data_IF_709784805250
#
_entry.id   IF_709784805250
#
_cell.length_a   1.000
_cell.length_b   1.000
_cell.length_c   1.000
_cell.angle_alpha   90.00
_cell.angle_beta   90.00
_cell.angle_gamma   90.00
#
_symmetry.space_group_name_H-M   'P 1'
#
loop_
_entity.id
_entity.type
_entity.pdbx_description
1 polymer ?
#
# COMPACT_ATOMS: atom_id res chain seq x y z
N UNK A 1 -2.61 -3.54 -49.35
CA UNK A 1 -2.30 -3.24 -47.67
C UNK A 1 -2.96 -3.10 -46.37
N UNK A 2 -3.45 -3.48 -45.91
CA UNK A 2 -4.31 -2.83 -44.90
C UNK A 2 -4.08 -4.17 -43.83
N UNK A 3 -3.48 -3.46 -42.60
CA UNK A 3 -2.91 -3.85 -41.48
C UNK A 3 -4.43 -4.07 -40.10
N UNK A 4 -4.91 -5.52 -40.12
CA UNK A 4 -5.57 -6.24 -38.91
C UNK A 4 -4.97 -5.58 -37.33
N UNK A 5 -5.28 -4.58 -37.19
CA UNK A 5 -4.51 -4.25 -35.82
C UNK A 5 -5.67 -4.91 -34.89
N UNK A 6 -4.87 -6.74 -34.57
CA UNK A 6 -5.47 -7.02 -33.48
C UNK A 6 -5.21 -6.78 -31.77
N UNK A 7 -6.61 -5.71 -31.33
CA UNK A 7 -6.61 -5.66 -30.24
C UNK A 7 -6.37 -6.10 -29.35
N UNK A 8 -4.84 -5.41 -28.84
CA UNK A 8 -3.86 -6.85 -28.01
C UNK A 8 -5.12 -6.32 -26.20
N UNK A 9 -6.03 -7.46 -26.27
CA UNK A 9 -6.78 -7.65 -25.04
C UNK A 9 -5.75 -7.97 -23.84
N UNK A 10 -5.04 -8.87 -24.16
CA UNK A 10 -3.94 -9.62 -23.47
C UNK A 10 -3.18 -9.31 -22.41
N UNK A 11 -2.17 -8.03 -22.84
CA UNK A 11 -1.46 -7.00 -21.78
C UNK A 11 -2.29 -6.52 -21.23
N UNK A 12 -3.47 -6.28 -21.00
CA UNK A 12 -4.81 -5.38 -19.91
C UNK A 12 -5.19 -6.66 -19.02
N UNK A 13 -5.56 -7.80 -19.56
CA UNK A 13 -6.00 -8.71 -18.30
C UNK A 13 -4.53 -9.24 -17.37
N UNK A 14 -3.28 -9.11 -17.93
CA UNK A 14 -1.92 -9.80 -17.20
C UNK A 14 -1.54 -8.69 -16.45
N UNK A 15 -1.88 -7.00 -16.80
CA UNK A 15 -1.19 -5.92 -15.84
C UNK A 15 -2.86 -5.89 -14.50
N UNK A 16 -3.77 -6.47 -15.17
CA UNK A 16 -4.91 -6.46 -13.82
C UNK A 16 -4.82 -7.19 -12.71
N UNK A 17 -4.10 -8.28 -12.98
CA UNK A 17 -3.99 -10.01 -12.65
C UNK A 17 -2.44 -9.27 -11.88
N UNK A 18 -1.48 -8.80 -12.42
CA UNK A 18 0.18 -8.51 -11.92
C UNK A 18 -0.56 -7.34 -10.52
N UNK A 19 -1.73 -6.51 -11.03
CA UNK A 19 -1.38 -5.23 -9.67
C UNK A 19 -2.41 -6.01 -8.66
N UNK A 20 -3.25 -6.80 -8.62
CA UNK A 20 -3.91 -7.83 -8.20
C UNK A 20 -2.87 -8.36 -6.97
N UNK A 21 -2.13 -9.00 -7.55
CA UNK A 21 -0.92 -10.17 -6.90
C UNK A 21 0.33 -8.84 -6.26
N UNK A 22 0.13 -8.02 -6.70
CA UNK A 22 1.24 -6.64 -6.29
C UNK A 22 0.58 -6.39 -4.72
N UNK A 23 -0.88 -6.16 -4.83
CA UNK A 23 -1.50 -5.48 -3.92
C UNK A 23 -1.76 -6.46 -2.80
N UNK A 24 -1.38 -8.03 -2.56
CA UNK A 24 -1.50 -8.91 -1.71
C UNK A 24 -0.24 -8.35 -0.46
N UNK A 25 0.60 -7.89 -0.85
CA UNK A 25 1.64 -7.12 0.18
C UNK A 25 1.48 -5.79 0.41
N UNK A 26 0.10 -5.28 0.80
CA UNK A 26 -0.02 -4.25 1.25
C UNK A 26 -0.94 -4.22 2.61
N UNK A 27 -1.70 -5.32 2.78
CA UNK A 27 -2.36 -5.25 3.96
C UNK A 27 -1.39 -4.87 5.27
N UNK A 28 -0.94 -4.08 5.15
CA UNK A 28 -0.72 -3.55 6.60
C UNK A 28 -2.23 -3.21 7.35
N UNK A 29 -2.03 -3.95 8.66
CA UNK A 29 -2.99 -3.37 9.42
C UNK A 29 -3.49 -2.47 9.92
N UNK A 30 -4.51 -1.32 10.69
CA UNK A 30 -4.22 0.22 11.15
C UNK A 30 -3.88 -0.42 12.23
N UNK A 31 -3.04 0.89 12.91
CA UNK A 31 -2.80 0.60 14.58
C UNK A 31 -3.78 1.19 15.34
N UNK A 32 -3.51 0.95 16.60
CA UNK A 32 -4.60 1.71 17.21
C UNK A 32 -5.22 3.12 17.82
N UNK A 33 -6.23 3.58 17.41
CA UNK A 33 -6.87 4.99 17.37
C UNK A 33 -7.52 5.37 18.80
N UNK A 34 -6.59 5.45 19.77
CA UNK A 34 -6.79 5.60 20.91
C UNK A 34 -6.30 6.83 21.39
N UNK A 35 -5.95 7.79 20.75
CA UNK A 35 -5.24 9.40 20.65
C UNK A 35 -3.81 9.35 20.89
N UNK A 36 -2.75 8.29 20.91
CA UNK A 36 -1.55 7.80 20.75
C UNK A 36 -1.32 8.03 19.21
N UNK A 37 -0.39 8.12 19.36
CA UNK A 37 0.61 8.52 18.07
C UNK A 37 1.49 7.17 17.65
N UNK A 38 0.83 6.27 17.03
CA UNK A 38 1.49 5.15 16.93
C UNK A 38 1.80 5.49 15.63
N UNK A 39 3.32 4.48 14.95
CA UNK A 39 4.35 4.07 14.43
C UNK A 39 4.00 3.02 13.66
N UNK A 40 3.85 2.83 12.43
CA UNK A 40 3.86 1.56 12.19
C UNK A 40 4.86 0.55 11.65
N UNK A 41 5.52 -0.35 11.77
CA UNK A 41 6.62 -1.07 11.49
C UNK A 41 6.72 -2.45 11.21
N UNK A 42 6.52 -3.29 10.20
CA UNK A 42 6.40 -4.76 9.74
C UNK A 42 4.90 -4.79 10.06
N UNK A 43 4.44 -5.72 11.04
CA UNK A 43 3.17 -5.81 11.86
C UNK A 43 2.62 -5.76 12.85
N UNK A 44 3.76 -4.78 13.60
CA UNK A 44 3.45 -4.19 14.87
C UNK A 44 2.98 -2.67 14.69
N UNK A 45 2.83 -1.96 15.74
CA UNK A 45 1.86 0.00 15.79
C UNK A 45 3.51 -0.16 17.12
N UNK A 46 4.25 0.97 17.50
CA UNK A 46 5.18 1.17 18.63
C UNK A 46 4.90 2.63 18.54
N UNK A 47 4.34 2.75 19.77
CA UNK A 47 4.34 4.01 20.74
C UNK A 47 5.81 4.72 21.48
N UNK A 48 6.17 5.63 21.16
CA UNK A 48 7.29 5.69 21.62
C UNK A 48 6.73 7.54 22.81
N UNK A 49 6.70 6.37 24.29
CA UNK A 49 6.10 7.49 25.42
C UNK A 49 7.41 9.01 24.92
N UNK A 50 6.44 9.85 25.06
CA UNK A 50 7.95 11.25 25.34
C UNK A 50 7.08 12.31 26.18
N UNK A 51 7.83 12.45 26.83
CA UNK A 51 7.86 13.76 28.25
C UNK A 51 7.00 15.00 27.39
N UNK A 52 7.50 16.12 28.76
CA UNK A 52 7.70 17.18 28.34
C UNK A 52 8.79 18.03 27.50
N UNK A 53 8.33 19.04 26.93
CA UNK A 53 9.42 19.31 26.06
C UNK A 53 10.88 19.92 26.37
N UNK A 54 11.80 19.20 25.58
CA UNK A 54 13.34 19.00 25.74
C UNK A 54 13.56 18.14 26.77
N UNK A 55 13.29 17.03 27.41
CA UNK A 55 13.99 15.99 28.34
C UNK A 55 13.00 14.73 27.79
N UNK A 56 14.33 14.11 28.43
CA UNK A 56 13.86 12.47 27.77
C UNK A 56 13.41 11.75 28.90
N UNK A 57 11.99 11.31 29.13
CA UNK A 57 11.47 11.24 30.22
C UNK A 57 11.76 9.55 30.65
N UNK A 58 12.11 9.12 31.43
CA UNK A 58 12.43 7.66 31.90
C UNK A 58 11.70 7.37 32.80
N UNK A 59 11.15 6.18 32.82
CA UNK A 59 10.80 5.45 34.00
C UNK A 59 10.72 4.07 34.27
N UNK A 60 10.88 3.53 35.62
CA UNK A 60 10.53 2.80 36.03
C UNK A 60 9.99 1.33 35.77
N UNK A 61 10.66 0.20 35.63
CA UNK A 61 9.38 -0.70 34.76
C UNK A 61 8.14 -0.81 35.14
N UNK A 62 7.93 -1.24 36.27
CA UNK A 62 6.65 -1.16 37.15
C UNK A 62 5.84 0.22 36.16
N UNK A 63 6.25 1.56 36.33
CA UNK A 63 5.80 2.75 35.62
C UNK A 63 5.37 2.65 33.80
N UNK A 64 6.36 1.79 33.48
CA UNK A 64 6.66 1.28 32.21
C UNK A 64 5.62 1.25 31.67
N UNK A 65 5.19 -0.79 32.49
CA UNK A 65 4.03 -1.39 32.35
C UNK A 65 3.14 -0.83 32.66
N UNK A 66 3.09 -0.15 33.45
CA UNK A 66 1.56 0.80 33.61
C UNK A 66 1.10 1.83 32.48
N UNK A 67 1.84 1.87 31.96
CA UNK A 67 1.97 3.10 30.76
C UNK A 67 1.51 2.66 29.47
N UNK A 68 2.44 1.32 29.21
CA UNK A 68 1.80 0.12 28.22
C UNK A 68 0.54 -0.28 28.42
N UNK A 69 -0.39 -0.74 29.45
CA UNK A 69 -1.63 -1.18 30.11
C UNK A 69 -2.42 -1.20 28.80
N UNK A 70 -2.83 -2.56 28.03
CA UNK A 70 -4.26 -2.52 27.28
C UNK A 70 -3.13 -3.18 25.94
N UNK A 71 -1.76 -2.82 26.23
CA UNK A 71 -0.44 -2.99 25.39
C UNK A 71 0.59 -4.23 25.40
N UNK A 72 1.26 -3.98 25.30
CA UNK A 72 2.70 -4.82 25.61
C UNK A 72 4.30 -3.89 25.49
N UNK A 73 4.96 -4.18 26.49
CA UNK A 73 6.24 -3.46 26.61
C UNK A 73 7.18 -4.35 24.93
N UNK A 74 7.84 -2.92 24.64
CA UNK A 74 8.81 -3.67 23.38
C UNK A 74 9.51 -4.88 23.39
N UNK A 75 8.95 -5.90 22.55
CA UNK A 75 9.52 -6.81 22.19
C UNK A 75 10.33 -6.80 20.79
N UNK A 76 11.42 -7.33 20.44
CA UNK A 76 12.41 -7.72 19.35
C UNK A 76 12.54 -8.65 18.58
N UNK A 77 11.57 -9.12 17.75
CA UNK A 77 11.76 -10.11 17.02
C UNK A 77 12.94 -10.45 15.94
N UNK A 78 13.51 -9.52 15.69
CA UNK A 78 14.49 -9.51 14.50
C UNK A 78 15.25 -8.15 14.27
N UNK A 79 16.26 -8.47 13.48
CA UNK A 79 17.45 -7.45 13.60
C UNK A 79 16.74 -6.13 13.04
N UNK A 80 15.69 -6.02 11.98
CA UNK A 80 15.19 -5.16 11.51
C UNK A 80 13.87 -3.89 12.70
N UNK A 81 13.75 -4.92 12.74
CA UNK A 81 12.92 -4.28 14.15
C UNK A 81 13.73 -3.69 15.40
N UNK A 82 14.97 -4.24 15.71
CA UNK A 82 15.95 -3.98 16.29
C UNK A 82 16.31 -2.44 16.02
N UNK A 83 16.79 -2.52 14.42
CA UNK A 83 17.08 -1.53 13.54
C UNK A 83 16.13 0.08 14.19
N UNK A 84 15.26 -0.46 13.27
CA UNK A 84 14.37 0.73 13.87
C UNK A 84 14.02 1.08 15.17
N UNK A 85 13.98 0.70 16.07
CA UNK A 85 13.66 1.22 17.38
C UNK A 85 14.76 2.23 17.69
N UNK A 86 16.14 2.02 17.12
CA UNK A 86 17.02 2.66 17.54
C UNK A 86 17.22 3.64 16.33
N UNK A 87 17.04 3.93 15.29
CA UNK A 87 16.56 4.69 13.63
C UNK A 87 15.70 5.90 14.66
N UNK A 88 14.46 5.16 15.38
CA UNK A 88 13.19 6.04 15.24
C UNK A 88 13.35 7.20 17.11
N UNK A 89 14.30 6.41 18.01
CA UNK A 89 14.31 6.73 19.04
C UNK A 89 14.76 8.05 18.98
N UNK A 90 15.83 8.56 18.87
CA UNK A 90 16.31 9.78 18.23
C UNK A 90 15.04 11.21 17.83
N UNK A 91 14.18 10.79 17.15
CA UNK A 91 13.26 11.26 16.88
C UNK A 91 12.45 11.70 18.14
N UNK A 92 12.30 11.10 18.79
CA UNK A 92 11.26 11.55 19.82
C UNK A 92 11.68 11.97 20.86
N UNK A 93 13.17 11.36 21.42
CA UNK A 93 14.33 11.35 22.89
C UNK A 93 14.93 12.37 22.51
N UNK A 94 16.11 13.71 22.93
CA UNK A 94 16.97 14.32 22.88
C UNK A 94 17.83 13.58 23.77
N UNK A 95 18.88 13.16 23.13
CA UNK A 95 20.50 12.36 23.58
C UNK A 95 19.66 10.69 23.99
N UNK A 96 21.04 10.04 24.38
CA UNK A 96 20.66 8.29 24.10
C UNK A 96 20.32 8.01 25.36
N UNK A 97 18.98 7.34 25.22
CA UNK A 97 18.44 6.87 26.83
C UNK A 97 18.24 5.51 25.96
N UNK A 98 18.26 4.37 27.17
CA UNK A 98 17.98 3.40 26.98
C UNK A 98 16.50 2.97 27.27
N UNK A 99 16.21 1.85 26.61
CA UNK A 99 14.58 1.84 26.40
C UNK A 99 14.69 0.27 27.17
N UNK A 100 13.62 0.36 27.89
CA UNK A 100 12.87 -0.87 28.28
C UNK A 100 12.53 -1.60 27.45
N UNK A 101 12.91 -3.47 27.80
CA UNK A 101 12.36 -4.30 26.51
C UNK A 101 11.20 -4.95 27.83
N UNK A 102 10.67 -5.32 27.31
CA UNK A 102 9.82 -6.75 27.61
C UNK A 102 10.03 -8.12 28.23
N UNK A 103 11.00 -8.19 28.07
CA UNK A 103 11.77 -9.62 28.53
C UNK A 103 11.20 -10.09 30.22
N UNK A 104 10.77 -11.06 30.20
CA UNK A 104 10.88 -11.35 31.66
C UNK A 104 11.35 -13.02 31.95
N UNK A 105 11.95 -13.56 33.08
CA UNK A 105 12.50 -14.88 33.32
C UNK A 105 11.37 -15.67 33.66
N UNK A 106 11.04 -16.59 32.81
CA UNK A 106 10.18 -17.58 33.39
C UNK A 106 10.68 -18.75 33.94
N UNK A 107 10.47 -18.59 35.34
CA UNK A 107 10.94 -19.96 36.40
C UNK A 107 10.54 -21.32 36.12
N UNK A 108 9.26 -21.22 35.24
CA UNK A 108 8.85 -23.44 34.96
C UNK A 108 9.56 -23.40 33.87
N UNK A 109 10.36 -22.74 33.22
CA UNK A 109 11.16 -23.03 31.93
C UNK A 109 12.17 -22.66 32.19
N UNK A 110 12.67 -21.96 33.03
CA UNK A 110 14.10 -21.69 33.38
C UNK A 110 14.71 -20.86 32.01
N UNK A 111 13.89 -20.22 31.47
CA UNK A 111 14.11 -19.23 30.39
C UNK A 111 13.87 -17.62 30.24
N UNK A 112 14.35 -16.95 29.32
CA UNK A 112 13.88 -15.50 29.09
C UNK A 112 12.62 -15.65 27.57
N UNK A 113 11.79 -14.91 28.06
CA UNK A 113 10.16 -14.94 27.21
C UNK A 113 9.87 -13.23 27.02
N UNK A 114 9.46 -13.13 26.02
CA UNK A 114 8.55 -12.06 26.12
C UNK A 114 7.09 -12.22 26.36
N UNK A 115 6.50 -11.36 26.99
CA UNK A 115 5.37 -11.00 27.83
C UNK A 115 4.07 -11.43 26.74
N UNK A 116 3.80 -11.84 25.42
CA UNK A 116 2.88 -12.59 24.90
C UNK A 116 3.07 -13.80 24.93
N UNK A 117 4.40 -14.48 25.55
CA UNK A 117 4.37 -15.66 26.52
C UNK A 117 5.29 -16.36 25.18
N UNK A 118 5.69 -15.83 24.15
CA UNK A 118 7.26 -16.37 22.99
C UNK A 118 8.30 -16.38 23.65
N UNK A 119 8.75 -17.38 22.68
CA UNK A 119 10.65 -17.68 23.34
C UNK A 119 11.21 -16.16 22.46
N UNK A 120 12.11 -16.24 23.12
CA UNK A 120 13.65 -15.15 22.45
C UNK A 120 13.93 -15.63 21.69
N UNK A 121 13.83 -15.74 20.03
CA UNK A 121 14.52 -16.08 19.27
C UNK A 121 15.30 -14.99 18.48
N UNK A 122 15.45 -14.11 18.95
CA UNK A 122 16.39 -13.00 18.04
C UNK A 122 16.79 -12.40 19.66
N UNK A 123 18.35 -12.17 19.66
CA UNK A 123 19.18 -11.58 20.51
C UNK A 123 19.56 -10.82 20.19
N UNK A 124 20.34 -9.64 20.66
CA UNK A 124 21.22 -8.85 20.87
C UNK A 124 22.23 -7.73 22.22
N UNK A 125 22.76 -8.70 22.73
CA UNK A 125 23.25 -8.70 24.14
C UNK A 125 24.67 -7.98 24.01
N UNK A 126 24.56 -6.94 24.48
CA UNK A 126 26.22 -6.43 25.13
C UNK A 126 26.87 -7.69 25.49
N UNK A 127 28.46 -7.66 25.60
CA UNK A 127 29.31 -8.34 26.06
C UNK A 127 28.81 -9.82 25.76
N UNK A 128 29.48 -10.38 26.60
CA UNK A 128 28.98 -12.17 26.61
C UNK A 128 27.25 -12.20 27.14
N UNK A 129 26.45 -11.48 27.95
CA UNK A 129 25.48 -11.53 28.24
C UNK A 129 25.12 -13.12 29.43
N UNK A 130 26.95 -13.12 29.91
CA UNK A 130 26.89 -14.37 30.78
C UNK A 130 26.30 -14.63 32.19
N UNK A 131 26.32 -13.04 32.65
CA UNK A 131 26.60 -13.00 34.31
C UNK A 131 26.43 -11.46 34.67
N UNK A 132 25.37 -11.18 34.82
CA UNK A 132 24.96 -10.15 35.73
C UNK A 132 24.93 -10.17 37.39
N UNK A 133 25.48 -11.52 38.17
CA UNK A 133 25.66 -11.69 39.27
C UNK A 133 24.44 -11.71 39.97
N UNK A 134 23.09 -11.41 39.18
CA UNK A 134 21.60 -11.11 39.50
C UNK A 134 20.52 -12.69 39.60
N UNK A 135 19.87 -12.73 40.82
CA UNK A 135 19.04 -14.04 39.93
C UNK A 135 17.92 -13.57 38.97
N UNK A 136 18.54 -14.52 37.93
CA UNK A 136 17.26 -14.57 36.81
C UNK A 136 15.87 -14.12 37.04
N UNK A 137 15.08 -14.32 37.98
CA UNK A 137 14.17 -13.42 38.53
C UNK A 137 13.65 -11.78 38.39
N UNK A 138 15.50 -11.46 38.93
CA UNK A 138 15.18 -10.19 38.97
C UNK A 138 16.25 -9.41 37.76
N UNK A 139 16.35 -10.23 36.83
CA UNK A 139 17.25 -9.99 35.56
C UNK A 139 15.66 -9.49 34.68
N UNK A 140 16.24 -8.07 34.28
CA UNK A 140 15.35 -7.37 33.23
C UNK A 140 16.27 -6.79 32.07
N UNK A 141 15.60 -6.58 31.20
CA UNK A 141 16.40 -6.24 30.30
C UNK A 141 16.20 -4.76 29.51
N UNK A 142 16.98 -3.98 28.80
CA UNK A 142 17.02 -2.80 28.28
C UNK A 142 18.04 -2.36 26.78
N UNK A 143 17.39 -1.84 26.02
CA UNK A 143 18.17 -1.75 24.81
C UNK A 143 18.97 -0.56 24.74
N UNK A 144 19.88 -0.54 24.56
CA UNK A 144 21.03 0.99 24.24
C UNK A 144 20.58 0.91 23.05
N UNK A 145 19.61 2.84 23.32
CA UNK A 145 19.63 3.60 21.35
C UNK A 145 20.59 3.94 20.54
N UNK A 146 21.52 3.67 20.91
CA UNK A 146 22.79 4.54 20.48
C UNK A 146 23.24 2.67 19.55
N UNK A 147 24.00 1.64 20.07
CA UNK A 147 24.50 0.64 19.90
C UNK A 147 23.78 -0.06 19.45
N UNK A 148 22.13 -0.59 19.45
CA UNK A 148 21.10 -1.12 19.67
C UNK A 148 21.47 -2.68 20.26
N UNK A 149 22.37 -2.52 21.36
CA UNK A 149 22.95 -3.63 22.30
C UNK A 149 21.88 -3.69 23.23
N UNK A 150 21.70 -4.92 23.75
CA UNK A 150 20.64 -4.81 24.91
C UNK A 150 21.51 -5.56 26.36
N UNK A 151 21.43 -4.62 27.27
CA UNK A 151 21.97 -5.08 28.44
C UNK A 151 20.85 -5.69 30.04
N UNK A 152 21.57 -6.50 30.86
CA UNK A 152 20.72 -7.30 31.52
C UNK A 152 21.02 -6.22 32.91
N UNK A 153 19.76 -5.42 33.37
CA UNK A 153 19.24 -4.84 34.38
C UNK A 153 18.77 -5.04 35.45
N UNK A 154 18.78 -4.34 37.08
CA UNK A 154 18.41 -5.46 37.71
C UNK A 154 16.34 -4.61 37.58
N UNK A 155 15.39 -5.45 37.53
CA UNK A 155 13.95 -5.13 37.54
C UNK A 155 13.53 -4.40 39.30
N UNK A 156 14.68 -4.37 40.17
CA UNK A 156 14.00 -4.20 41.39
C UNK A 156 15.07 -2.98 41.99
N UNK A 157 15.95 -2.06 41.25
CA UNK A 157 16.17 -1.19 41.51
C UNK A 157 15.21 0.17 40.87
N UNK A 158 16.03 1.62 41.46
CA UNK A 158 15.26 2.84 40.78
C UNK A 158 15.73 3.16 39.37
N UNK A 159 16.23 1.88 38.31
CA UNK A 159 16.70 2.55 37.30
C UNK A 159 15.50 2.90 36.51
N UNK A 160 15.84 3.69 35.74
CA UNK A 160 15.26 4.42 34.81
C UNK A 160 15.13 4.07 33.22
N UNK A 161 14.50 4.23 32.45
CA UNK A 161 14.44 3.88 30.94
C UNK A 161 13.69 4.21 30.46
N UNK A 162 13.81 4.51 28.87
CA UNK A 162 12.53 4.98 27.56
C UNK A 162 11.66 3.90 27.78
N UNK A 163 10.51 4.37 27.02
CA UNK A 163 9.44 3.09 27.00
C UNK A 163 8.88 3.38 25.59
N UNK A 164 8.71 2.56 25.16
CA UNK A 164 8.52 1.88 23.87
C UNK A 164 6.60 0.82 24.09
N UNK A 165 5.48 0.96 24.17
CA UNK A 165 4.67 0.36 23.74
C UNK A 165 5.10 -0.26 22.63
N UNK A 166 4.55 -1.48 22.05
CA UNK A 166 3.60 -2.26 21.17
C UNK A 166 2.49 -2.57 21.18
N UNK A 167 1.51 -2.68 19.77
CA UNK A 167 0.08 -3.09 19.81
C UNK A 167 0.41 -4.16 18.66
N UNK A 168 0.00 -5.20 18.69
CA UNK A 168 -0.12 -5.71 17.08
C UNK A 168 -1.02 -4.78 16.21
N UNK A 169 -0.83 -4.62 14.47
CA UNK A 169 -1.83 -4.25 13.97
C UNK A 169 -3.00 -5.49 13.83
N UNK A 170 -3.71 -4.83 14.00
CA UNK A 170 -5.39 -4.88 14.01
C UNK A 170 -5.16 -5.82 12.77
N UNK A 171 -5.71 -6.89 12.33
CA UNK A 171 -5.96 -7.43 10.83
C UNK A 171 -7.15 -7.02 10.95
N UNK A 172 -7.26 -6.50 9.58
CA UNK A 172 -8.49 -6.12 9.41
C UNK A 172 -9.17 -7.66 9.24
N UNK A 173 -9.96 -7.70 10.62
CA UNK A 173 -10.88 -9.00 10.20
C UNK A 173 -11.73 -9.01 9.43
N UNK A 174 -11.90 -9.45 8.23
CA UNK A 174 -12.74 -9.81 7.08
C UNK A 174 -14.20 -9.61 7.89
N UNK A 175 -14.88 -9.28 8.17
CA UNK A 175 -16.13 -8.45 7.94
C UNK A 175 -15.69 -8.75 6.46
N UNK A 176 -15.49 -10.06 5.44
CA UNK A 176 -15.49 -9.86 4.15
C UNK A 176 -16.74 -9.02 3.59
N UNK A 177 -15.74 -7.35 3.18
CA UNK A 177 -16.79 -6.65 2.66
C UNK A 177 -16.30 -6.89 1.62
N UNK A 178 -15.93 -8.40 0.75
CA UNK A 178 -16.49 -9.08 -0.42
C UNK A 178 -17.74 -9.41 -0.11
N UNK A 179 -18.63 -7.70 -0.15
CA UNK A 179 -20.07 -7.89 -0.32
C UNK A 179 -19.56 -8.36 -2.15
N UNK A 180 -20.61 -9.12 -2.27
CA UNK A 180 -20.39 -9.37 -3.57
C UNK A 180 -21.06 -7.89 -4.57
N UNK A 181 -21.46 -7.39 -3.68
CA UNK A 181 -22.00 -5.87 -4.58
C UNK A 181 -20.46 -5.28 -5.08
N UNK A 182 -19.13 -5.06 -4.35
CA UNK A 182 -18.17 -4.12 -4.59
C UNK A 182 -17.75 -5.04 -6.09
N UNK A 183 -17.46 -5.92 -5.54
CA UNK A 183 -16.85 -7.39 -6.79
C UNK A 183 -18.07 -7.48 -8.07
N UNK A 184 -19.66 -7.07 -7.48
CA UNK A 184 -20.13 -6.92 -8.84
C UNK A 184 -20.48 -5.14 -9.90
N UNK A 185 -20.53 -4.59 -8.94
CA UNK A 185 -19.91 -3.23 -9.43
C UNK A 185 -19.24 -3.11 -10.34
N UNK A 186 -18.05 -3.68 -9.47
CA UNK A 186 -16.74 -3.58 -10.80
C UNK A 186 -16.86 -4.56 -11.90
N UNK A 187 -17.50 -5.45 -11.64
CA UNK A 187 -17.92 -6.29 -13.26
C UNK A 187 -18.90 -5.64 -13.80
N UNK A 188 -19.98 -5.37 -13.51
CA UNK A 188 -21.25 -4.38 -14.09
C UNK A 188 -20.47 -3.36 -14.78
N UNK A 189 -19.56 -2.44 -14.09
CA UNK A 189 -19.03 -1.36 -14.60
C UNK A 189 -18.02 -1.40 -15.96
N UNK A 190 -17.23 -2.37 -15.76
CA UNK A 190 -16.31 -3.05 -17.18
C UNK A 190 -17.61 -3.37 -18.27
N UNK A 191 -18.30 -4.17 -17.79
CA UNK A 191 -19.14 -4.53 -18.71
C UNK A 191 -19.99 -3.42 -19.98
N UNK A 192 -20.23 -2.68 -19.05
CA UNK A 192 -20.62 -1.36 -19.38
C UNK A 192 -19.76 -0.85 -20.41
N UNK A 193 -18.83 -0.36 -19.78
CA UNK A 193 -17.35 -0.06 -20.88
C UNK A 193 -17.29 -1.03 -21.91
N UNK A 194 -17.50 -1.71 -22.16
CA UNK A 194 -17.07 -3.07 -23.11
C UNK A 194 -18.44 -2.35 -24.37
N UNK A 195 -19.37 -3.18 -23.63
CA UNK A 195 -20.65 -2.14 -24.35
C UNK A 195 -20.97 -1.28 -24.83
N UNK A 196 -20.58 -0.17 -23.95
CA UNK A 196 -20.82 1.42 -25.25
C UNK A 196 -19.80 1.55 -25.96
N UNK A 197 -18.65 0.92 -25.54
CA UNK A 197 -17.37 0.79 -26.41
C UNK A 197 -17.65 -0.03 -27.86
N UNK A 198 -18.62 -1.25 -27.87
CA UNK A 198 -19.03 -1.51 -29.04
C UNK A 198 -19.99 -1.14 -29.55
N UNK A 199 -20.94 -0.12 -29.28
CA UNK A 199 -22.11 0.27 -29.68
C UNK A 199 -21.32 1.71 -30.52
N UNK A 200 -20.31 2.26 -30.04
CA UNK A 200 -19.82 3.66 -30.40
C UNK A 200 -19.02 3.17 -31.65
N UNK A 201 -18.05 1.85 -31.34
CA UNK A 201 -17.57 1.49 -32.68
C UNK A 201 -18.44 0.96 -33.67
N UNK A 202 -19.56 0.64 -33.66
CA UNK A 202 -20.28 -0.48 -34.20
C UNK A 202 -21.48 1.29 -35.18
N UNK A 203 -21.28 2.42 -34.58
CA UNK A 203 -21.61 3.40 -34.58
C UNK A 203 -20.96 4.26 -35.86
N UNK A 204 -19.69 4.21 -35.33
CA UNK A 204 -18.40 5.05 -35.89
C UNK A 204 -18.44 4.06 -37.36
N UNK A 205 -18.59 2.72 -37.48
CA UNK A 205 -18.46 2.04 -38.57
C UNK A 205 -19.93 2.33 -39.52
N UNK A 206 -21.08 2.75 -38.91
CA UNK A 206 -22.27 2.87 -39.74
C UNK A 206 -21.75 4.27 -40.70
N UNK A 207 -21.13 5.52 -39.67
CA UNK A 207 -21.38 6.65 -40.34
C UNK A 207 -20.17 6.61 -41.16
N UNK A 208 -19.18 5.96 -41.24
CA UNK A 208 -17.72 5.52 -42.10
C UNK A 208 -18.93 4.79 -43.71
N UNK A 209 -19.73 4.05 -43.03
CA UNK A 209 -20.24 3.48 -44.02
C UNK A 209 -20.91 4.47 -44.73
N UNK A 210 -21.94 4.74 -44.43
CA UNK A 210 -22.67 5.87 -44.72
C UNK A 210 -22.11 7.64 -45.70
N UNK A 211 -20.95 7.48 -45.41
CA UNK A 211 -19.83 8.49 -46.32
C UNK A 211 -19.15 7.82 -47.54
N UNK A 212 -19.20 6.42 -47.87
CA UNK A 212 -19.15 6.10 -48.51
C UNK A 212 -19.86 5.40 -49.60
N UNK A 213 -20.90 6.09 -49.55
CA UNK A 213 -21.96 5.92 -50.74
C UNK A 213 -23.53 6.57 -50.67
N UNK A 214 -23.59 7.17 -52.33
CA UNK A 214 -24.02 8.25 -52.56
C UNK A 214 -24.02 9.91 -52.05
N UNK A 215 -23.03 10.28 -53.30
CA UNK A 215 -23.55 11.06 -53.95
C UNK A 215 -22.74 11.17 -55.39
N UNK A 216 -23.19 10.77 -57.17
CA UNK A 216 -24.55 11.61 -57.11
C UNK A 216 -24.66 11.45 -58.75
N UNK A 217 -26.21 10.78 -58.55
CA UNK A 217 -26.80 11.10 -60.05
C UNK A 217 -28.06 11.32 -59.93
N UNK A 218 -28.39 12.51 -60.24
CA UNK A 218 -29.93 13.74 -60.76
C UNK A 218 -29.87 13.34 -62.06
N UNK A 219 -30.13 12.49 -62.77
CA UNK A 219 -30.68 12.50 -63.86
C UNK A 219 -32.22 13.01 -64.20
N UNK A 220 -32.12 14.07 -64.81
CA UNK A 220 -33.33 14.37 -65.31
C UNK A 220 -33.53 14.35 -66.58
N UNK A 221 -34.64 13.74 -67.19
CA UNK A 221 -34.94 13.97 -68.10
C UNK A 221 -35.99 15.16 -69.14
N UNK A 222 -35.58 15.75 -70.08
CA UNK A 222 -37.12 16.23 -70.79
C UNK A 222 -37.06 16.31 -72.07
N UNK A 223 -38.09 16.14 -72.36
CA UNK A 223 -39.31 15.97 -73.35
C UNK A 223 -38.98 15.43 -75.21
N UNK A 224 -40.16 14.63 -75.25
CA UNK A 224 -40.34 14.51 -76.24
C UNK A 224 -41.03 15.46 -77.41
N UNK A 225 -40.26 15.64 -78.49
CA UNK A 225 -41.45 15.94 -80.05
C UNK A 225 -40.50 15.77 -81.16
N UNK A 226 -41.38 15.34 -82.22
CA UNK A 226 -41.10 14.11 -83.22
C UNK A 226 -39.67 14.55 -84.06
N UNK A 227 -38.73 13.56 -84.63
CA UNK A 227 -38.45 13.48 -85.88
C UNK A 227 -37.62 14.43 -87.00
N UNK A 228 -36.48 15.08 -87.23
CA UNK A 228 -36.16 14.65 -88.62
C UNK A 228 -34.46 14.87 -88.45
N UNK A 229 -34.10 14.14 -89.61
CA UNK A 229 -32.36 13.76 -89.36
C UNK A 229 -31.98 14.93 -90.11
N UNK A 230 -29.87 14.25 -89.95
CA UNK A 230 -28.74 15.20 -90.43
C UNK A 230 -28.27 15.95 -89.44
N UNK A 231 -27.02 14.67 -89.05
CA UNK A 231 -25.59 15.26 -89.44
C UNK A 231 -24.92 16.63 -88.91
N UNK A 232 -23.70 16.15 -88.02
CA UNK A 232 -22.60 16.54 -88.54
C UNK A 232 -21.84 18.23 -87.73
N UNK A 233 -20.50 17.57 -87.60
CA UNK A 233 -18.98 18.89 -87.70
C UNK A 233 -19.20 20.07 -85.83
N UNK A 234 -18.37 19.69 -85.25
CA UNK A 234 -16.94 19.75 -85.00
C UNK A 234 -16.23 21.22 -85.09
N UNK A 235 -15.25 21.64 -84.19
CA UNK A 235 -14.98 22.64 -83.99
C UNK A 235 -15.46 23.84 -83.75
N UNK A 236 -15.05 24.99 -83.21
CA UNK A 236 -13.40 25.11 -82.43
C UNK A 236 -13.79 26.36 -81.09
N UNK A 237 -12.75 26.49 -80.44
CA UNK A 237 -11.91 27.57 -80.03
C UNK A 237 -12.02 29.13 -80.31
N UNK A 238 -12.29 30.03 -79.20
CA UNK A 238 -11.87 30.59 -78.05
C UNK A 238 -12.07 32.19 -78.01
N UNK A 239 -12.32 32.56 -76.42
CA UNK A 239 -11.73 34.32 -76.31
C UNK A 239 -13.11 34.54 -76.32
N UNK A 240 -13.30 36.15 -75.81
CA UNK A 240 -12.52 36.53 -74.52
C UNK A 240 -13.33 37.88 -73.78
N UNK A 241 -12.45 37.98 -72.41
CA UNK A 241 -12.96 38.90 -71.87
C UNK A 241 -13.47 40.22 -71.92
N UNK A 242 -14.62 40.89 -70.62
CA UNK A 242 -14.17 41.98 -70.10
C UNK A 242 -15.29 42.04 -68.92
N UNK A 243 -14.41 42.41 -67.84
CA UNK A 243 -14.65 43.55 -66.52
C UNK A 243 -16.10 42.91 -65.54
#
# INVERSE_FOLDING_TARGET
MESKKRFRLIPFLCTIVAFALYCERCYAGDCPADGRTWVPFGQSCYHFVHGEENRPQAYTLDTAKATCRGYELLSVRNAEENQFIIEYSPQVWKGNINVWLGLYFNTDNDTFMWHDNTGVEYVNWEGSGVDSGLSPVDVCAALHSSTGKWEQVSCLEDVENGVVCEAAQESINEKAGNSPMLTALVALSVLVILGVSAVLWFFHQRQNFSSSMFTAFEYHPPFRSPTSDVAALVDSEETDEMA
#
